data_IF_943306132698
#
_entry.id   IF_943306132698
#
_cell.length_a   1.000
_cell.length_b   1.000
_cell.length_c   1.000
_cell.angle_alpha   90.00
_cell.angle_beta   90.00
_cell.angle_gamma   90.00
#
_symmetry.space_group_name_H-M   'P 1'
#
loop_
_entity.id
_entity.type
_entity.pdbx_description
1 polymer ?
#
# COMPACT_ATOMS: atom_id res chain seq x y z
N UNK A 1 -21.76 -31.60 -88.08
CA UNK A 1 -20.22 -31.44 -88.84
C UNK A 1 -20.05 -30.19 -88.84
N UNK A 2 -18.87 -29.39 -88.54
CA UNK A 2 -17.75 -30.14 -88.00
C UNK A 2 -17.30 -29.02 -86.84
N UNK A 3 -16.68 -29.61 -85.51
CA UNK A 3 -15.13 -30.13 -85.22
C UNK A 3 -14.43 -28.91 -85.44
N UNK A 4 -12.82 -28.53 -84.41
CA UNK A 4 -12.60 -29.00 -83.35
C UNK A 4 -11.81 -28.28 -82.82
N UNK A 5 -10.70 -28.40 -81.77
CA UNK A 5 -10.77 -28.95 -80.29
C UNK A 5 -10.62 -28.48 -79.23
N UNK A 6 -10.71 -28.64 -78.07
CA UNK A 6 -9.91 -28.29 -77.17
C UNK A 6 -8.22 -28.49 -77.03
N UNK A 7 -7.16 -28.40 -76.00
CA UNK A 7 -6.27 -28.92 -75.21
C UNK A 7 -6.96 -29.52 -73.47
N UNK A 8 -6.42 -30.41 -73.56
CA UNK A 8 -6.90 -31.36 -72.17
C UNK A 8 -5.07 -31.17 -71.52
N UNK A 9 -4.97 -30.73 -70.32
CA UNK A 9 -4.28 -30.95 -69.79
C UNK A 9 -4.73 -30.74 -68.13
N UNK A 10 -5.21 -31.20 -67.14
CA UNK A 10 -4.57 -32.52 -66.99
C UNK A 10 -3.04 -32.62 -65.66
N UNK A 11 -3.38 -31.75 -64.75
CA UNK A 11 -2.31 -31.85 -63.45
C UNK A 11 -3.35 -31.58 -62.02
N UNK A 12 -2.92 -32.84 -61.53
CA UNK A 12 -3.68 -32.82 -59.70
C UNK A 12 -3.08 -32.15 -59.10
N UNK A 13 -3.81 -31.80 -57.80
CA UNK A 13 -3.73 -32.09 -56.22
C UNK A 13 -4.30 -30.98 -55.28
N UNK A 14 -5.71 -31.13 -54.70
CA UNK A 14 -5.35 -31.95 -53.66
C UNK A 14 -4.86 -31.66 -52.22
N UNK A 15 -5.70 -30.79 -51.51
CA UNK A 15 -6.38 -29.98 -50.63
C UNK A 15 -5.25 -30.05 -49.39
N UNK A 16 -4.76 -29.15 -49.25
CA UNK A 16 -4.32 -29.00 -47.52
C UNK A 16 -4.55 -27.28 -46.76
N UNK A 17 -5.94 -27.71 -46.02
CA UNK A 17 -6.08 -26.54 -44.38
C UNK A 17 -5.45 -27.11 -43.92
N UNK A 18 -3.83 -25.80 -44.05
CA UNK A 18 -3.01 -25.88 -42.70
C UNK A 18 -3.64 -24.52 -42.03
N UNK A 19 -4.00 -24.80 -40.76
CA UNK A 19 -4.16 -23.99 -39.26
C UNK A 19 -2.77 -23.70 -39.31
N UNK A 20 -2.64 -22.24 -39.33
CA UNK A 20 -1.62 -21.48 -39.02
C UNK A 20 -1.65 -21.55 -37.26
N UNK A 21 -1.65 -22.64 -36.67
CA UNK A 21 -1.13 -22.66 -35.29
C UNK A 21 -0.53 -21.33 -34.74
N UNK A 22 -0.78 -20.76 -33.91
CA UNK A 22 -0.73 -19.48 -33.41
C UNK A 22 0.87 -19.71 -32.56
N UNK A 23 1.89 -18.71 -33.38
CA UNK A 23 3.03 -18.20 -32.66
C UNK A 23 2.35 -17.97 -31.09
N UNK A 24 2.78 -19.09 -30.05
CA UNK A 24 3.01 -18.87 -28.61
C UNK A 24 4.76 -18.44 -28.87
N UNK A 25 4.86 -17.32 -28.80
CA UNK A 25 5.81 -16.69 -28.64
C UNK A 25 6.09 -17.36 -27.25
N UNK A 26 7.40 -18.13 -27.29
CA UNK A 26 7.96 -18.98 -25.45
C UNK A 26 8.01 -17.55 -25.24
N UNK A 27 7.37 -17.40 -24.17
CA UNK A 27 7.29 -16.42 -23.01
C UNK A 27 8.64 -16.49 -22.49
N UNK A 28 9.36 -15.39 -22.73
CA UNK A 28 10.71 -15.43 -21.89
C UNK A 28 10.62 -15.76 -20.47
N UNK A 29 11.15 -17.11 -20.04
CA UNK A 29 10.97 -16.74 -18.58
C UNK A 29 10.84 -15.47 -17.32
N UNK A 30 10.35 -15.25 -17.00
CA UNK A 30 9.84 -13.37 -16.80
C UNK A 30 11.37 -13.90 -15.89
N UNK A 31 11.40 -12.25 -16.04
CA UNK A 31 12.59 -11.93 -15.22
C UNK A 31 12.57 -12.35 -13.17
N UNK A 32 13.34 -12.75 -12.76
CA UNK A 32 12.95 -13.72 -10.89
C UNK A 32 11.97 -12.48 -10.56
N UNK A 33 11.15 -12.50 -9.54
CA UNK A 33 10.65 -11.89 -9.03
C UNK A 33 11.52 -11.14 -8.07
N UNK A 34 11.50 -9.97 -7.83
CA UNK A 34 12.03 -8.90 -6.53
C UNK A 34 11.64 -9.85 -5.46
N UNK A 35 12.69 -9.93 -4.50
CA UNK A 35 12.52 -10.74 -3.42
C UNK A 35 11.93 -10.06 -1.92
N UNK A 36 11.76 -9.12 -2.27
CA UNK A 36 10.87 -8.18 -0.89
C UNK A 36 9.48 -8.28 -1.76
N UNK A 37 8.82 -8.45 -3.30
CA UNK A 37 7.93 -9.18 -3.77
C UNK A 37 8.05 -10.69 -3.29
N UNK A 38 8.62 -11.56 -3.31
CA UNK A 38 8.39 -12.70 -3.28
C UNK A 38 8.18 -12.94 -1.87
N UNK A 39 8.88 -12.64 -0.58
CA UNK A 39 8.65 -12.81 0.52
C UNK A 39 6.92 -11.88 1.02
N UNK A 40 6.90 -11.65 0.70
CA UNK A 40 5.35 -10.46 0.88
C UNK A 40 4.41 -11.89 0.80
N UNK A 41 4.59 -12.47 -0.85
CA UNK A 41 4.01 -13.38 -1.38
C UNK A 41 3.65 -14.46 -0.72
N UNK A 42 5.20 -14.79 0.33
CA UNK A 42 4.76 -16.07 0.77
C UNK A 42 4.25 -15.44 2.07
N UNK A 43 4.15 -14.45 2.64
CA UNK A 43 4.04 -14.10 3.77
C UNK A 43 2.50 -14.49 3.68
N UNK A 44 1.29 -13.59 2.65
CA UNK A 44 0.31 -13.59 2.30
C UNK A 44 -0.10 -15.55 1.82
N UNK A 45 0.63 -15.82 1.19
CA UNK A 45 0.42 -17.60 1.25
C UNK A 45 -0.01 -17.97 2.74
N UNK A 46 0.40 -17.84 3.94
CA UNK A 46 0.89 -18.16 5.06
C UNK A 46 -0.43 -17.64 6.05
N UNK A 47 -0.57 -16.38 5.66
CA UNK A 47 -1.84 -15.36 6.22
C UNK A 47 -2.61 -14.26 5.35
N UNK A 48 -3.21 -14.61 4.32
CA UNK A 48 -4.09 -14.63 3.20
C UNK A 48 -4.58 -13.12 3.42
N UNK A 49 -5.41 -13.09 5.16
CA UNK A 49 -6.07 -11.50 4.93
C UNK A 49 -5.02 -10.95 5.62
N UNK A 50 -3.59 -10.82 5.37
CA UNK A 50 -2.92 -9.97 6.01
C UNK A 50 -2.74 -8.58 5.37
N UNK A 51 -3.53 -7.59 5.63
CA UNK A 51 -3.62 -6.56 4.48
C UNK A 51 -2.68 -5.46 5.12
N UNK A 52 -1.50 -5.74 5.81
CA UNK A 52 -0.58 -5.39 5.97
C UNK A 52 0.52 -5.33 4.94
N UNK A 53 0.48 -6.52 4.69
CA UNK A 53 1.75 -7.41 3.52
C UNK A 53 0.83 -7.19 2.13
N UNK A 54 -0.71 -7.06 2.29
CA UNK A 54 -1.22 -7.02 0.58
C UNK A 54 -1.25 -5.07 0.42
N UNK A 55 -0.84 -4.42 1.81
CA UNK A 55 -0.63 -2.75 1.34
C UNK A 55 1.01 -2.96 0.44
N UNK A 56 1.63 -3.27 1.32
CA UNK A 56 3.08 -3.55 0.72
C UNK A 56 3.48 -3.87 -0.53
N UNK A 57 2.95 -4.91 -0.88
CA UNK A 57 2.41 -5.72 -2.30
C UNK A 57 1.84 -4.43 -3.30
N UNK A 58 0.61 -3.71 -2.99
CA UNK A 58 0.33 -2.75 -3.71
C UNK A 58 1.39 -1.56 -3.83
N UNK A 59 1.44 -0.99 -2.97
CA UNK A 59 2.96 -0.07 -3.14
C UNK A 59 3.97 -0.34 -3.53
N UNK A 60 4.84 -1.56 -3.61
CA UNK A 60 5.66 -2.00 -4.44
C UNK A 60 5.87 -2.26 -5.59
N UNK A 61 4.70 -2.86 -5.95
CA UNK A 61 4.19 -3.03 -7.75
C UNK A 61 3.98 -1.39 -8.50
N UNK A 62 3.82 -0.63 -7.49
CA UNK A 62 3.72 0.51 -8.10
C UNK A 62 5.04 1.21 -8.34
N UNK A 63 5.75 1.29 -7.14
CA UNK A 63 7.04 1.65 -7.43
C UNK A 63 7.94 0.78 -8.53
N UNK A 64 8.10 -0.55 -9.00
CA UNK A 64 8.47 -0.78 -9.91
C UNK A 64 7.52 -0.35 -11.14
N UNK A 65 6.78 0.29 -11.39
CA UNK A 65 6.00 0.81 -12.83
C UNK A 65 5.22 -0.55 -12.87
N UNK A 66 4.74 -1.47 -11.87
CA UNK A 66 3.90 -2.16 -12.62
C UNK A 66 2.49 -2.02 -12.21
N UNK A 67 1.81 -0.75 -12.53
CA UNK A 67 0.52 -0.56 -12.11
C UNK A 67 -0.46 -1.78 -12.17
N UNK A 68 -0.52 -2.23 -12.77
CA UNK A 68 -1.51 -2.92 -13.16
C UNK A 68 -1.95 -3.89 -11.67
N UNK A 69 -0.78 -4.13 -11.29
CA UNK A 69 -0.52 -5.68 -10.26
C UNK A 69 -0.66 -4.31 -9.10
N UNK A 70 -0.11 -3.33 -8.99
CA UNK A 70 -0.80 -2.21 -8.13
C UNK A 70 -2.11 -2.11 -7.86
N UNK A 71 -2.75 -1.67 -8.56
CA UNK A 71 -4.40 -1.70 -8.69
C UNK A 71 -4.83 -3.15 -8.13
N UNK A 72 -4.68 -4.00 -8.61
CA UNK A 72 -5.00 -4.75 -8.09
C UNK A 72 -4.97 -5.61 -7.08
N UNK A 73 -4.01 -5.47 -6.10
CA UNK A 73 -3.50 -5.44 -4.88
C UNK A 73 -4.20 -4.44 -4.36
N UNK A 74 -5.04 -3.34 -4.61
CA UNK A 74 -5.54 -2.09 -3.60
C UNK A 74 -6.97 -2.55 -4.01
N UNK A 75 -7.37 -3.32 -5.01
CA UNK A 75 -8.98 -3.98 -5.10
C UNK A 75 -8.95 -5.16 -3.95
N UNK A 76 -7.63 -5.71 -3.62
CA UNK A 76 -7.73 -7.08 -2.33
C UNK A 76 -8.05 -6.24 -1.27
N UNK A 77 -7.06 -4.87 -0.88
CA UNK A 77 -7.63 -3.98 0.02
C UNK A 77 -8.72 -3.83 0.52
N UNK A 78 -9.65 -3.29 -0.51
CA UNK A 78 -11.03 -3.35 -0.23
C UNK A 78 -11.51 -4.73 0.09
N UNK A 79 -11.45 -5.67 -0.66
CA UNK A 79 -12.23 -6.79 -0.53
C UNK A 79 -11.85 -7.54 1.40
N UNK A 80 -10.64 -6.62 1.79
CA UNK A 80 -10.04 -6.71 3.62
C UNK A 80 -10.98 -5.88 4.27
N UNK A 81 -11.26 -5.17 3.65
CA UNK A 81 -11.93 -3.88 4.11
C UNK A 81 -11.10 -2.84 5.43
N UNK A 82 -9.78 -2.61 4.59
CA UNK A 82 -9.07 -2.17 4.53
C UNK A 82 -9.11 -0.29 5.54
N UNK A 83 -8.51 -0.44 6.62
CA UNK A 83 -8.98 1.39 6.87
C UNK A 83 -7.95 1.79 7.49
N UNK A 84 -6.58 2.04 7.00
CA UNK A 84 -5.30 2.85 7.24
C UNK A 84 -5.74 3.87 6.14
N UNK A 85 -5.82 4.33 5.55
CA UNK A 85 -5.72 5.14 3.93
C UNK A 85 -4.72 4.33 2.98
N UNK A 86 -4.88 4.84 2.13
CA UNK A 86 -3.59 4.81 1.65
C UNK A 86 -3.27 6.03 0.86
N UNK A 87 -2.03 6.31 1.10
CA UNK A 87 -1.12 7.64 1.06
C UNK A 87 -0.56 7.45 -0.46
N UNK A 88 -0.31 8.81 -0.85
CA UNK A 88 -0.54 8.96 -2.71
C UNK A 88 1.46 9.16 -2.29
N UNK A 89 2.08 9.23 -1.33
CA UNK A 89 2.92 9.21 -1.17
C UNK A 89 4.23 8.32 -1.65
N UNK A 90 3.28 6.80 -1.49
CA UNK A 90 3.64 5.36 -1.29
C UNK A 90 3.56 4.64 -3.08
N UNK A 91 2.92 5.71 -3.81
CA UNK A 91 1.82 4.84 -4.98
C UNK A 91 2.87 5.65 -6.29
N UNK A 92 3.30 6.85 -5.92
CA UNK A 92 4.89 7.45 -6.78
C UNK A 92 3.59 8.12 -7.78
N UNK A 93 4.18 8.00 -9.23
CA UNK A 93 3.39 8.28 -10.63
C UNK A 93 2.07 7.25 -10.54
N UNK A 94 1.87 6.27 -10.19
CA UNK A 94 0.60 6.12 -10.39
C UNK A 94 -0.75 6.75 -9.70
N UNK A 95 -0.06 7.47 -8.37
CA UNK A 95 -0.74 8.11 -7.84
C UNK A 95 -1.71 9.51 -8.54
N UNK A 96 -1.25 9.72 -9.96
CA UNK A 96 -1.52 10.93 -10.66
C UNK A 96 -2.85 10.28 -11.78
N UNK A 97 -3.17 8.72 -11.52
CA UNK A 97 -3.54 8.44 -12.51
C UNK A 97 -5.55 8.34 -12.68
N UNK A 98 -6.08 8.34 -12.86
CA UNK A 98 -7.65 8.08 -12.78
C UNK A 98 -8.11 7.24 -11.92
N UNK A 99 -7.30 5.98 -12.44
CA UNK A 99 -7.79 4.20 -12.16
C UNK A 99 -7.11 4.20 -10.88
N UNK A 100 -5.84 4.78 -10.54
CA UNK A 100 -5.99 4.83 -8.97
C UNK A 100 -6.60 5.86 -8.12
N UNK A 101 -6.95 6.84 -8.70
CA UNK A 101 -7.96 7.96 -7.46
C UNK A 101 -9.23 6.99 -7.43
N UNK A 102 -9.62 6.23 -8.20
CA UNK A 102 -11.04 5.75 -7.96
C UNK A 102 -10.84 4.75 -7.04
N UNK A 103 -9.90 3.55 -7.22
CA UNK A 103 -9.91 2.70 -6.23
C UNK A 103 -9.64 2.98 -4.87
N UNK A 104 -8.82 4.16 -4.61
CA UNK A 104 -8.73 5.17 -3.34
C UNK A 104 -9.71 5.86 -2.75
N UNK A 105 -10.12 6.35 -3.67
CA UNK A 105 -12.00 7.00 -3.50
C UNK A 105 -12.63 6.03 -2.90
N UNK A 106 -12.89 4.66 -3.14
CA UNK A 106 -13.35 3.98 -2.67
C UNK A 106 -12.71 2.84 -1.69
N UNK A 107 -11.55 2.71 -1.15
CA UNK A 107 -11.54 2.77 -0.15
C UNK A 107 -11.42 3.80 1.13
N UNK A 108 -11.26 5.06 0.52
CA UNK A 108 -11.55 5.74 1.54
C UNK A 108 -13.11 6.26 2.35
N UNK A 109 -14.30 5.04 1.35
CA UNK A 109 -15.17 5.32 1.95
C UNK A 109 -15.48 4.16 2.83
N UNK A 110 -14.74 3.44 3.12
CA UNK A 110 -14.48 2.16 4.07
C UNK A 110 -13.77 2.67 5.47
N UNK A 111 -13.15 4.23 5.83
CA UNK A 111 -12.81 4.63 6.90
C UNK A 111 -13.26 5.87 6.62
N UNK A 112 -14.26 6.54 6.97
CA UNK A 112 -14.64 7.93 6.59
C UNK A 112 -14.19 8.34 8.01
N UNK A 113 -12.79 9.98 7.76
CA UNK A 113 -12.62 10.32 9.04
C UNK A 113 -12.83 11.27 9.73
N UNK A 114 -13.06 10.79 10.94
CA UNK A 114 -14.18 10.88 11.99
C UNK A 114 -13.07 11.97 12.87
N UNK A 115 -12.64 13.05 12.58
CA UNK A 115 -12.05 14.23 13.29
C UNK A 115 -13.27 14.45 14.35
N UNK A 116 -13.69 14.05 15.60
CA UNK A 116 -14.03 14.72 16.51
C UNK A 116 -13.00 15.21 17.50
N UNK A 117 -11.78 15.50 17.65
CA UNK A 117 -10.76 16.54 18.57
C UNK A 117 -10.71 17.55 18.08
N UNK A 118 -10.83 18.50 18.71
CA UNK A 118 -10.03 20.19 18.15
C UNK A 118 -8.54 20.10 18.95
N UNK A 119 -7.83 20.52 18.60
CA UNK A 119 -6.38 20.44 19.24
C UNK A 119 -6.88 21.60 20.62
N UNK A 120 -6.09 21.03 21.67
CA UNK A 120 -6.44 21.61 22.90
C UNK A 120 -4.45 22.51 23.14
N UNK A 121 -3.96 22.15 22.92
CA UNK A 121 -2.26 22.79 23.17
C UNK A 121 -1.29 22.15 22.12
N UNK A 122 -0.92 23.20 22.05
CA UNK A 122 0.51 22.86 20.83
C UNK A 122 2.03 22.80 22.09
N UNK A 123 2.71 22.07 21.60
CA UNK A 123 3.92 21.89 22.49
C UNK A 123 4.58 22.66 22.21
N UNK A 124 5.63 23.59 22.06
CA UNK A 124 6.81 24.37 21.85
C UNK A 124 8.17 23.15 21.62
N UNK A 125 7.66 22.61 22.38
CA UNK A 125 9.17 21.34 22.80
C UNK A 125 9.71 20.98 21.86
N UNK A 126 10.59 20.82 20.82
CA UNK A 126 10.67 20.06 20.07
C UNK A 126 11.60 18.78 20.18
N UNK A 127 11.50 17.82 19.16
CA UNK A 127 12.05 16.73 19.61
C UNK A 127 12.08 15.67 20.48
N UNK A 128 10.15 15.92 21.11
CA UNK A 128 9.03 14.83 22.23
C UNK A 128 9.02 14.16 21.03
N UNK A 129 9.36 12.70 21.22
CA UNK A 129 8.49 11.30 20.48
C UNK A 129 7.66 11.36 21.28
N UNK A 130 6.05 11.50 21.18
CA UNK A 130 5.18 11.21 21.98
C UNK A 130 4.35 9.98 21.80
N UNK A 131 4.50 9.50 23.03
CA UNK A 131 3.85 7.79 22.67
C UNK A 131 2.71 7.77 23.92
N UNK A 132 2.13 8.34 24.75
CA UNK A 132 1.55 8.76 25.81
C UNK A 132 0.94 9.89 26.19
N UNK A 133 -0.62 9.99 26.11
CA UNK A 133 -1.03 11.25 26.79
C UNK A 133 -2.07 11.04 27.97
N UNK A 134 -1.86 11.30 28.87
CA UNK A 134 -3.19 11.58 30.14
C UNK A 134 -3.73 12.69 30.15
N UNK A 135 -4.81 12.59 31.27
CA UNK A 135 -5.13 14.08 31.64
C UNK A 135 -5.56 13.66 32.96
N UNK A 136 -4.55 14.62 34.31
CA UNK A 136 -5.35 14.66 35.42
C UNK A 136 -6.53 15.59 36.09
N UNK A 137 -7.77 15.43 35.52
CA UNK A 137 -8.88 16.27 36.34
C UNK A 137 -8.42 17.34 37.51
N UNK A 138 -8.12 16.61 38.71
CA UNK A 138 -7.71 17.36 39.53
C UNK A 138 -6.82 18.60 40.40
N UNK A 139 -6.34 18.30 38.76
CA UNK A 139 -4.72 19.65 38.21
C UNK A 139 -5.18 19.90 37.24
N UNK A 140 -6.12 19.52 36.71
CA UNK A 140 -6.10 20.09 34.75
C UNK A 140 -4.68 20.24 34.13
N UNK A 141 -4.34 19.11 34.05
CA UNK A 141 -2.57 19.14 34.14
C UNK A 141 -2.70 17.53 32.85
N UNK A 142 -2.13 18.18 31.90
CA UNK A 142 -1.91 16.77 30.73
C UNK A 142 -0.23 16.61 30.88
N UNK A 143 -0.06 15.18 30.69
CA UNK A 143 1.23 14.49 30.74
C UNK A 143 1.35 13.88 29.57
N UNK A 144 2.48 14.17 29.41
CA UNK A 144 2.68 13.96 28.00
C UNK A 144 4.36 12.74 28.09
N UNK A 145 4.65 11.52 27.86
CA UNK A 145 5.72 10.59 27.33
C UNK A 145 6.90 11.14 26.59
N UNK A 146 7.38 10.84 26.68
CA UNK A 146 8.83 10.69 25.50
C UNK A 146 9.35 9.33 25.62
N UNK A 147 9.61 8.69 24.23
CA UNK A 147 10.23 7.64 24.22
C UNK A 147 11.95 8.26 24.00
N UNK A 148 12.19 9.31 23.09
CA UNK A 148 13.02 9.32 22.74
C UNK A 148 13.80 10.38 23.78
N UNK A 149 13.63 11.14 24.62
CA UNK A 149 13.93 11.75 25.75
C UNK A 149 14.12 11.04 26.98
N UNK A 150 13.29 9.67 27.33
CA UNK A 150 13.03 9.09 28.06
C UNK A 150 12.37 9.78 29.44
N UNK A 151 11.49 10.96 29.15
CA UNK A 151 10.71 11.96 29.91
C UNK A 151 9.28 11.93 30.11
N UNK A 152 8.90 12.45 31.05
CA UNK A 152 7.08 12.81 31.09
C UNK A 152 7.04 13.99 31.20
N UNK A 153 6.97 15.39 30.58
CA UNK A 153 6.36 16.89 30.56
C UNK A 153 4.86 16.77 31.55
N UNK A 154 4.91 17.35 31.96
CA UNK A 154 3.66 18.19 32.22
C UNK A 154 2.87 19.39 32.12
N UNK A 155 1.89 19.36 31.99
CA UNK A 155 1.65 20.40 30.81
C UNK A 155 -0.03 21.09 31.58
N UNK A 156 -0.01 22.10 32.08
CA UNK A 156 -1.39 22.85 32.81
C UNK A 156 -2.35 23.58 31.57
N UNK A 157 -3.36 23.66 31.59
CA UNK A 157 -3.89 24.02 30.68
C UNK A 157 -3.76 25.62 30.30
N UNK A 158 -2.99 26.33 31.22
CA UNK A 158 -2.73 28.00 30.58
C UNK A 158 -1.50 27.53 29.80
N UNK A 159 -1.02 26.47 29.40
CA UNK A 159 0.18 26.38 28.11
C UNK A 159 1.61 26.60 29.10
N UNK A 160 1.23 26.23 30.72
CA UNK A 160 2.66 26.04 31.43
C UNK A 160 2.95 24.34 31.11
N UNK A 161 4.56 24.29 30.19
CA UNK A 161 5.01 23.36 30.54
C UNK A 161 6.18 23.29 31.39
N UNK A 162 6.30 21.70 32.15
CA UNK A 162 7.26 21.38 32.84
C UNK A 162 8.16 20.17 33.01
N UNK A 163 9.02 19.94 33.31
CA UNK A 163 9.43 18.63 33.53
C UNK A 163 8.40 17.84 34.67
N UNK A 164 7.77 16.38 34.46
CA UNK A 164 7.12 15.81 35.57
C UNK A 164 8.43 14.73 35.88
N UNK A 165 8.94 14.26 34.83
CA UNK A 165 10.37 13.56 34.78
C UNK A 165 11.44 13.92 34.30
N UNK A 166 12.21 14.14 35.04
CA UNK A 166 13.57 14.59 33.85
C UNK A 166 13.89 13.33 32.84
N UNK A 167 15.06 13.13 32.04
CA UNK A 167 15.64 12.33 30.95
C UNK A 167 16.02 11.53 31.75
N UNK A 168 15.63 10.33 31.52
CA UNK A 168 16.40 8.91 32.12
C UNK A 168 15.98 9.09 33.48
N UNK A 169 15.61 9.65 34.28
CA UNK A 169 14.82 10.17 35.96
C UNK A 169 14.42 8.58 36.31
N UNK A 170 15.08 7.54 37.28
CA UNK A 170 14.23 6.99 37.83
C UNK A 170 14.45 5.58 37.10
N UNK A 171 15.48 5.33 36.46
CA UNK A 171 15.75 4.48 35.42
C UNK A 171 14.36 4.21 34.00
N UNK A 172 13.72 5.42 33.73
CA UNK A 172 12.83 5.38 32.82
C UNK A 172 13.35 5.16 31.23
N UNK A 173 13.07 4.48 30.57
CA UNK A 173 13.13 4.09 29.17
C UNK A 173 12.28 4.28 28.37
N UNK A 174 12.43 3.87 26.91
CA UNK A 174 11.96 4.58 26.01
C UNK A 174 11.49 3.21 25.48
N UNK A 175 10.08 2.73 24.46
CA UNK A 175 9.93 1.61 24.19
C UNK A 175 9.69 1.71 22.58
N UNK A 176 9.71 1.20 21.57
CA UNK A 176 9.72 1.73 20.36
C UNK A 176 9.01 -0.12 19.60
N UNK A 177 7.23 0.10 19.35
CA UNK A 177 7.11 -1.19 18.84
C UNK A 177 7.06 -0.51 16.95
#
# INVERSE_FOLDING_TARGET
MFGRPMPVSLFRAALLLLFLSGCRTASNPSPPLDPEVAGLLQRLRATPDDGLATYELAARYAGLGENEQALRWMERLEALRWRYGVGDAHFGALARTPEYREVAARLATLHPLVARSSPVFTLAEKALTPEGITYDPVTDTFFVSSIRKRKVVALARNGQLRDFTGSGQDGLLGCSG
#
